data_IF_856269844250
#
_entry.id   IF_856269844250
#
_cell.length_a   1.000
_cell.length_b   1.000
_cell.length_c   1.000
_cell.angle_alpha   90.00
_cell.angle_beta   90.00
_cell.angle_gamma   90.00
#
_symmetry.space_group_name_H-M   'P 1'
#
loop_
_entity.id
_entity.type
_entity.pdbx_description
1 polymer ?
#
# COMPACT_ATOMS: atom_id res chain seq x y z
N UNK A 1 -25.78 4.91 -3.31
CA UNK A 1 -24.40 5.36 -3.34
C UNK A 1 -24.10 6.14 -2.63
N UNK A 2 -23.66 5.77 -1.66
CA UNK A 2 -22.44 6.59 -0.18
C UNK A 2 -21.43 7.10 -1.25
N UNK A 3 -21.53 8.67 -0.57
CA UNK A 3 -20.59 9.75 -1.39
C UNK A 3 -19.33 9.19 -0.04
N UNK A 4 -18.29 8.92 -0.34
CA UNK A 4 -17.35 8.92 0.67
C UNK A 4 -16.12 10.39 -0.12
N UNK A 5 -15.55 10.72 0.92
CA UNK A 5 -14.92 11.71 0.16
C UNK A 5 -13.33 11.28 1.20
N UNK A 6 -12.57 11.01 0.65
CA UNK A 6 -11.16 10.49 1.10
C UNK A 6 -10.27 11.57 0.77
N UNK A 7 -9.11 12.26 1.77
CA UNK A 7 -8.45 13.33 1.54
C UNK A 7 -7.04 12.66 1.08
N UNK A 8 -6.31 12.88 -0.43
CA UNK A 8 -5.37 12.43 -0.53
C UNK A 8 -4.36 13.62 0.66
N UNK A 9 -3.71 12.74 1.74
CA UNK A 9 -2.62 13.37 2.53
C UNK A 9 -1.51 13.38 1.91
N UNK A 10 -1.01 14.46 0.87
CA UNK A 10 0.54 14.58 0.49
C UNK A 10 1.25 15.01 1.59
N UNK A 11 1.98 13.91 2.38
CA UNK A 11 3.18 14.29 3.05
C UNK A 11 3.36 15.55 4.63
N UNK A 12 1.91 16.11 4.92
CA UNK A 12 1.85 17.06 6.15
C UNK A 12 0.81 16.78 6.18
N UNK A 13 0.91 16.14 7.91
CA UNK A 13 -0.48 16.15 8.72
C UNK A 13 -0.30 17.95 9.33
N UNK A 14 -0.42 18.89 8.43
CA UNK A 14 -0.71 20.34 8.96
C UNK A 14 -1.96 20.35 9.67
N UNK A 15 -1.89 21.66 10.62
CA UNK A 15 -3.16 22.28 11.55
C UNK A 15 -4.56 22.55 10.70
N UNK A 16 -3.63 23.19 9.43
CA UNK A 16 -5.01 23.50 8.14
C UNK A 16 -5.30 22.11 7.93
N UNK A 17 -5.05 21.26 7.41
CA UNK A 17 -5.18 19.79 7.20
C UNK A 17 -6.82 19.30 8.33
N UNK A 18 -6.53 19.44 9.61
CA UNK A 18 -7.24 18.98 11.05
C UNK A 18 -8.61 19.93 11.02
N UNK A 19 -8.43 20.81 10.79
CA UNK A 19 -9.50 21.75 10.77
C UNK A 19 -10.34 21.54 9.20
N UNK A 20 -9.54 21.01 8.14
CA UNK A 20 -10.52 20.93 7.28
C UNK A 20 -11.46 19.35 7.20
N UNK A 21 -10.56 18.49 7.99
CA UNK A 21 -11.41 17.25 8.13
C UNK A 21 -12.37 17.46 9.16
N UNK A 22 -12.48 18.39 10.25
CA UNK A 22 -13.24 18.64 11.90
C UNK A 22 -14.92 19.22 10.13
N UNK A 23 -14.19 20.01 9.72
CA UNK A 23 -15.27 20.99 8.36
C UNK A 23 -16.12 20.09 7.75
N UNK A 24 -15.33 19.09 7.00
CA UNK A 24 -15.83 18.08 6.04
C UNK A 24 -16.71 16.94 6.98
N UNK A 25 -16.56 16.71 8.04
CA UNK A 25 -17.51 15.83 9.09
C UNK A 25 -18.45 16.56 9.03
N UNK A 26 -18.59 17.63 9.38
CA UNK A 26 -20.21 18.72 9.12
C UNK A 26 -21.09 18.27 7.91
N UNK A 27 -20.65 18.37 6.94
CA UNK A 27 -21.31 17.90 5.49
C UNK A 27 -21.10 16.47 4.42
N UNK A 28 -20.03 15.97 5.36
CA UNK A 28 -20.03 14.80 4.54
C UNK A 28 -19.86 13.63 5.46
N UNK A 29 -21.02 12.34 5.34
CA UNK A 29 -21.17 11.51 6.61
C UNK A 29 -20.04 10.62 6.71
N UNK A 30 -18.92 10.30 5.89
CA UNK A 30 -17.92 9.49 6.16
C UNK A 30 -16.69 10.22 5.29
N UNK A 31 -15.67 10.37 6.44
CA UNK A 31 -14.26 10.91 5.81
C UNK A 31 -13.11 10.31 6.75
N UNK A 32 -12.29 10.10 5.49
CA UNK A 32 -10.98 9.47 6.03
C UNK A 32 -9.43 9.63 5.19
N UNK A 33 -8.41 9.37 5.62
CA UNK A 33 -7.13 9.34 5.65
C UNK A 33 -6.73 8.45 4.58
N UNK A 34 -6.23 8.52 3.09
CA UNK A 34 -5.66 8.23 2.41
C UNK A 34 -4.22 8.54 2.27
N UNK A 35 -3.47 7.79 2.58
CA UNK A 35 -1.72 8.26 2.27
C UNK A 35 -1.17 6.92 2.04
N UNK A 36 0.03 6.92 0.84
CA UNK A 36 1.05 5.54 1.37
C UNK A 36 1.50 5.97 2.09
N UNK A 37 2.50 4.97 2.72
CA UNK A 37 3.14 5.11 4.10
C UNK A 37 4.40 5.14 3.39
N UNK A 38 5.02 6.23 3.88
CA UNK A 38 6.31 6.46 4.12
C UNK A 38 6.76 6.86 5.46
N UNK A 39 8.19 6.50 5.77
CA UNK A 39 8.54 6.96 7.24
C UNK A 39 8.29 8.77 7.97
N UNK A 40 8.58 9.25 7.11
CA UNK A 40 7.96 10.60 6.96
C UNK A 40 6.48 10.72 7.61
N UNK A 41 5.54 10.31 6.76
CA UNK A 41 4.18 10.18 7.05
C UNK A 41 4.27 9.55 8.21
N UNK A 42 4.79 8.34 8.60
CA UNK A 42 4.51 7.57 9.76
C UNK A 42 5.18 8.23 10.97
N UNK A 43 6.34 9.02 10.89
CA UNK A 43 6.93 10.02 12.19
C UNK A 43 5.87 11.11 12.35
N UNK A 44 5.11 12.29 11.25
CA UNK A 44 4.33 12.94 11.41
C UNK A 44 3.08 12.68 12.28
N UNK A 45 2.79 11.28 11.66
CA UNK A 45 1.33 11.17 12.15
C UNK A 45 1.72 10.67 13.64
N UNK A 46 2.39 10.06 14.12
CA UNK A 46 2.50 9.20 15.48
C UNK A 46 3.27 10.75 16.42
N UNK A 47 3.69 12.05 15.72
CA UNK A 47 3.74 12.92 16.63
C UNK A 47 2.57 13.87 16.59
N UNK A 48 1.25 14.09 16.05
CA UNK A 48 0.11 14.11 16.03
C UNK A 48 -1.44 13.78 16.24
N UNK A 49 -1.03 12.39 16.65
CA UNK A 49 -1.93 11.25 16.81
C UNK A 49 -3.02 11.41 17.32
N UNK A 50 -2.74 12.14 18.74
CA UNK A 50 -3.91 12.61 19.34
C UNK A 50 -5.06 13.26 18.61
N UNK A 51 -4.35 14.42 18.01
CA UNK A 51 -5.10 15.46 17.93
C UNK A 51 -6.03 15.20 16.37
N UNK A 52 -5.02 14.01 15.46
CA UNK A 52 -5.64 13.54 14.15
C UNK A 52 -6.73 12.70 14.91
N UNK A 53 -6.91 12.06 15.79
CA UNK A 53 -7.82 10.74 16.33
C UNK A 53 -8.99 11.80 16.57
N UNK A 54 -8.61 12.29 17.26
CA UNK A 54 -9.54 13.69 17.96
C UNK A 54 -10.80 14.52 17.16
N UNK A 55 -10.50 14.40 15.73
CA UNK A 55 -11.60 14.76 14.44
C UNK A 55 -11.64 13.57 14.28
N UNK A 56 -12.34 12.95 14.53
CA UNK A 56 -13.45 11.53 14.74
C UNK A 56 -13.74 11.49 13.35
N UNK A 57 -12.59 11.01 12.51
CA UNK A 57 -12.58 10.46 11.26
C UNK A 57 -13.04 8.73 11.52
N UNK A 58 -13.34 8.47 10.09
CA UNK A 58 -14.48 6.96 9.93
C UNK A 58 -13.18 5.91 9.56
N UNK A 59 -12.13 6.76 8.86
CA UNK A 59 -11.42 5.57 8.44
C UNK A 59 -9.81 6.09 8.19
N UNK A 60 -9.04 5.23 8.08
CA UNK A 60 -7.47 5.85 7.85
C UNK A 60 -7.70 4.47 6.68
N UNK A 61 -6.71 4.71 5.60
CA UNK A 61 -6.48 3.95 4.88
C UNK A 61 -4.39 3.86 4.24
N UNK A 62 -4.20 2.95 5.01
CA UNK A 62 -2.46 2.65 4.84
C UNK A 62 -2.25 2.18 3.80
N UNK A 63 -2.36 2.53 2.44
CA UNK A 63 -1.58 2.30 1.36
C UNK A 63 -0.34 1.97 1.34
N UNK A 64 0.04 1.01 0.90
CA UNK A 64 1.49 0.84 0.44
C UNK A 64 1.75 1.45 -0.47
N UNK A 65 3.30 2.06 -1.03
CA UNK A 65 3.62 2.78 -1.67
C UNK A 65 3.70 2.46 -2.87
N UNK A 66 2.92 2.36 -3.52
CA UNK A 66 2.84 2.10 -5.17
C UNK A 66 4.13 2.86 -5.96
N UNK A 67 4.72 2.23 -6.87
CA UNK A 67 5.66 2.61 -7.55
C UNK A 67 5.61 2.67 -9.42
N UNK A 68 5.50 3.30 -9.95
CA UNK A 68 5.22 3.19 -11.44
C UNK A 68 6.89 3.77 -11.91
N UNK A 69 6.77 3.94 -13.20
CA UNK A 69 7.67 3.96 -14.28
C UNK A 69 8.30 5.63 -14.32
N UNK A 70 7.53 6.28 -13.82
CA UNK A 70 7.58 7.90 -13.10
C UNK A 70 8.69 8.44 -11.83
N UNK A 71 8.46 7.38 -11.24
CA UNK A 71 8.37 7.67 -9.77
C UNK A 71 9.67 6.72 -9.19
N UNK A 72 9.84 5.09 -9.45
CA UNK A 72 10.46 3.78 -9.09
C UNK A 72 11.75 4.43 -8.94
N UNK A 73 12.41 5.46 -9.79
CA UNK A 73 13.96 5.57 -9.74
C UNK A 73 14.17 6.75 -8.70
N UNK A 74 13.08 7.09 -7.79
CA UNK A 74 13.60 7.58 -6.65
C UNK A 74 14.14 7.23 -5.35
N UNK A 75 13.56 6.06 -5.70
CA UNK A 75 13.77 4.70 -4.87
C UNK A 75 14.93 3.73 -5.07
N UNK A 76 15.82 4.56 -5.99
CA UNK A 76 17.15 3.36 -6.51
C UNK A 76 17.93 3.18 -5.36
N UNK A 77 17.89 1.49 -5.07
CA UNK A 77 18.87 0.77 -4.07
C UNK A 77 18.14 0.49 -3.08
N UNK A 78 16.73 0.46 -3.12
CA UNK A 78 16.25 0.49 -2.28
C UNK A 78 15.37 -1.80 -1.93
N UNK A 79 15.23 -2.13 -1.17
CA UNK A 79 14.60 -3.31 -1.48
C UNK A 79 13.33 -3.34 -1.54
N UNK A 80 12.85 -3.52 -2.57
CA UNK A 80 11.26 -3.94 -3.83
C UNK A 80 10.92 -5.15 -3.58
N UNK A 81 9.37 -4.98 -3.45
CA UNK A 81 8.59 -6.32 -3.64
C UNK A 81 7.38 -6.32 -4.41
N UNK A 82 7.14 -7.02 -4.92
CA UNK A 82 6.12 -7.08 -6.17
C UNK A 82 5.03 -8.72 -5.78
N UNK A 83 3.60 -8.66 -5.63
CA UNK A 83 2.79 -9.41 -4.83
C UNK A 83 2.04 -9.63 -6.89
N UNK A 84 1.98 -11.49 -6.97
CA UNK A 84 1.03 -11.65 -8.00
C UNK A 84 0.99 -10.27 -9.82
N UNK A 85 2.11 -10.03 -10.08
CA UNK A 85 2.11 -8.96 -11.30
C UNK A 85 1.29 -7.46 -10.85
N UNK A 86 1.20 -7.27 -9.66
CA UNK A 86 0.15 -6.33 -8.64
C UNK A 86 1.52 -4.75 -8.47
N UNK A 87 1.37 -4.08 -7.74
CA UNK A 87 2.48 -2.56 -7.86
C UNK A 87 3.21 -3.15 -6.98
N UNK A 88 4.88 -2.41 -7.14
CA UNK A 88 5.91 -2.76 -7.02
C UNK A 88 5.83 -1.64 -6.39
N UNK A 89 6.65 -1.91 -4.87
CA UNK A 89 6.53 -1.09 -3.67
C UNK A 89 8.03 -1.99 -2.63
N UNK A 90 8.84 -0.93 -2.40
CA UNK A 90 9.26 -0.36 -1.40
C UNK A 90 8.86 -1.65 0.31
N UNK A 91 10.21 -2.89 0.64
CA UNK A 91 9.46 -3.82 1.27
C UNK A 91 9.10 -2.76 2.73
N UNK A 92 9.63 -1.61 2.92
CA UNK A 92 9.81 -0.57 4.52
C UNK A 92 7.96 -0.45 4.24
N UNK A 93 7.67 -0.40 3.06
CA UNK A 93 6.62 0.37 3.02
C UNK A 93 5.24 -0.26 3.79
N UNK A 94 5.42 -1.56 3.50
CA UNK A 94 4.57 -2.76 3.79
C UNK A 94 4.70 -3.09 4.87
N UNK A 95 5.78 -3.34 5.84
CA UNK A 95 6.37 -2.75 7.06
C UNK A 95 5.54 -2.07 7.94
N UNK A 96 5.97 -0.83 7.49
CA UNK A 96 5.48 0.70 8.34
C UNK A 96 3.59 0.19 7.87
N UNK A 97 3.10 -0.03 7.32
CA UNK A 97 1.79 -0.70 7.10
C UNK A 97 1.38 -1.41 7.81
N UNK A 98 1.94 -2.61 8.37
CA UNK A 98 1.40 -3.65 9.22
C UNK A 98 1.73 -3.16 10.58
N UNK A 99 3.52 -2.54 10.58
CA UNK A 99 2.95 -1.58 11.96
C UNK A 99 1.75 -0.92 12.69
N UNK A 100 1.95 -0.06 11.78
CA UNK A 100 0.85 0.98 11.88
C UNK A 100 -0.69 0.22 12.37
N UNK A 101 -1.04 -0.69 11.40
CA UNK A 101 -1.93 -1.12 11.89
C UNK A 101 -2.36 -2.32 12.87
N UNK A 102 -1.17 -2.78 13.66
CA UNK A 102 -0.92 -3.38 14.86
C UNK A 102 -0.81 -2.33 16.09
N UNK A 103 -0.54 -1.50 15.74
CA UNK A 103 -0.37 0.28 16.74
C UNK A 103 -2.22 -0.33 16.79
N UNK A 104 -2.71 0.65 16.12
CA UNK A 104 -3.65 0.76 16.03
C UNK A 104 -4.73 -0.51 16.85
N UNK A 105 -5.07 -1.32 16.23
CA UNK A 105 -5.44 -2.56 17.13
C UNK A 105 -4.85 -2.53 18.69
N UNK A 106 -3.77 -2.76 19.11
CA UNK A 106 -3.13 -2.81 20.61
C UNK A 106 -3.19 -1.47 20.93
N UNK A 107 -3.83 -0.55 20.99
CA UNK A 107 -4.75 0.83 21.79
C UNK A 107 -5.13 1.29 21.45
N UNK A 108 -6.45 0.27 20.48
CA UNK A 108 -7.88 0.45 20.45
C UNK A 108 -8.72 1.35 19.54
N UNK A 109 -8.12 1.98 18.53
CA UNK A 109 -8.37 3.06 17.89
C UNK A 109 -9.73 3.03 17.55
N UNK A 110 -11.12 3.95 17.95
CA UNK A 110 -12.09 3.79 17.63
C UNK A 110 -12.33 4.09 16.25
N UNK A 111 -11.46 3.71 15.24
CA UNK A 111 -12.00 3.92 13.61
C UNK A 111 -11.32 2.77 13.10
N UNK A 112 -11.81 2.63 11.52
CA UNK A 112 -11.69 1.75 10.66
C UNK A 112 -10.04 2.05 9.97
N UNK A 113 -8.91 1.29 10.55
CA UNK A 113 -7.42 1.08 10.13
C UNK A 113 -7.50 -0.34 9.19
N UNK A 114 -7.44 0.30 7.82
CA UNK A 114 -7.10 -0.76 6.97
C UNK A 114 -6.18 -0.39 5.92
N UNK A 115 -5.58 -1.20 4.84
CA UNK A 115 -4.60 -1.15 4.16
C UNK A 115 -5.23 -1.08 2.47
N UNK A 116 -4.60 -0.51 1.84
CA UNK A 116 -4.89 -1.05 0.23
C UNK A 116 -3.93 -1.85 -0.71
N UNK A 117 -3.63 -3.21 0.19
CA UNK A 117 -2.47 -4.22 -0.72
C UNK A 117 -2.69 -4.41 -1.47
N UNK A 118 -1.69 -5.03 -2.04
CA UNK A 118 -1.92 -5.51 -3.49
C UNK A 118 -2.63 -6.54 -3.49
N UNK A 119 -2.55 -7.25 -2.61
CA UNK A 119 -3.93 -9.05 -2.57
C UNK A 119 -5.06 -8.04 -2.04
N UNK A 120 -5.21 -7.46 -1.01
CA UNK A 120 -6.62 -7.32 -0.84
C UNK A 120 -7.54 -5.90 -2.03
N UNK A 121 -6.64 -5.61 -3.00
CA UNK A 121 -6.72 -4.82 -4.17
C UNK A 121 -7.16 -6.08 -5.16
N UNK A 122 -6.66 -7.02 -5.28
CA UNK A 122 -7.27 -8.58 -6.26
C UNK A 122 -8.01 -8.72 -5.84
N UNK A 123 -8.44 -9.33 -4.25
CA UNK A 123 -9.89 -10.12 -3.98
C UNK A 123 -10.23 -8.83 -4.20
N UNK A 124 -10.38 -7.83 -3.53
CA UNK A 124 -12.07 -6.73 -3.63
C UNK A 124 -12.02 -7.14 -5.34
N UNK A 125 -11.53 -6.88 -6.11
CA UNK A 125 -11.96 -6.95 -7.57
C UNK A 125 -12.57 -8.02 -8.05
N UNK A 126 -11.73 -9.39 -7.51
CA UNK A 126 -12.59 -10.63 -7.93
C UNK A 126 -13.74 -11.06 -7.66
N UNK A 127 -13.90 -10.29 -6.23
CA UNK A 127 -15.40 -10.24 -5.59
C UNK A 127 -16.36 -9.45 -6.51
N UNK A 128 -15.89 -8.04 -6.53
CA UNK A 128 -16.57 -7.23 -7.98
C UNK A 128 -16.84 -7.79 -9.04
N UNK A 129 -16.17 -8.46 -9.84
CA UNK A 129 -16.35 -9.27 -11.05
C UNK A 129 -17.12 -10.16 -11.18
N UNK A 130 -17.24 -10.80 -9.74
CA UNK A 130 -18.08 -12.06 -9.70
C UNK A 130 -19.33 -11.81 -9.65
N UNK A 131 -19.65 -10.21 -8.92
CA UNK A 131 -21.20 -9.44 -8.48
C UNK A 131 -21.48 -8.89 -10.01
N UNK A 132 -20.65 -8.72 -10.69
CA UNK A 132 -21.08 -8.35 -12.04
C UNK A 132 -21.04 -8.80 -13.34
N UNK A 133 -21.02 -10.47 -12.62
CA UNK A 133 -21.62 -11.61 -14.04
C UNK A 133 -20.65 -11.75 -14.71
N UNK A 134 -19.43 -11.05 -14.11
CA UNK A 134 -18.41 -11.22 -15.16
C UNK A 134 -17.45 -12.50 -14.83
N UNK A 135 -16.58 -13.40 -15.74
CA UNK A 135 -16.02 -15.02 -16.33
C UNK A 135 -15.03 -15.19 -14.67
N UNK A 136 -15.31 -16.22 -14.31
CA UNK A 136 -14.33 -16.63 -13.11
C UNK A 136 -12.66 -15.96 -13.43
N UNK A 137 -12.79 -15.26 -12.14
CA UNK A 137 -11.17 -14.54 -12.05
C UNK A 137 -11.01 -13.76 -12.98
N UNK A 138 -12.38 -13.30 -13.76
CA UNK A 138 -12.00 -11.31 -14.31
C UNK A 138 -11.41 -10.71 -13.26
N UNK A 139 -10.18 -9.99 -13.73
CA UNK A 139 -9.93 -8.94 -12.85
C UNK A 139 -9.35 -7.93 -13.58
N UNK A 140 -9.40 -6.32 -13.36
CA UNK A 140 -8.46 -5.38 -14.04
C UNK A 140 -7.25 -5.28 -13.29
N UNK A 141 -6.99 -5.67 -11.82
CA UNK A 141 -5.64 -5.42 -11.41
C UNK A 141 -4.21 -6.14 -12.07
N UNK A 142 -3.73 -5.18 -12.48
CA UNK A 142 -2.26 -5.48 -13.21
C UNK A 142 -1.40 -4.44 -12.85
N UNK A 143 0.13 -4.92 -13.63
CA UNK A 143 1.56 -4.35 -12.89
C UNK A 143 1.05 -2.49 -14.18
N UNK A 144 1.32 -1.82 -13.40
CA UNK A 144 1.44 -0.49 -14.08
C UNK A 144 2.17 -0.48 -15.23
N UNK A 145 3.38 -1.60 -15.21
CA UNK A 145 4.54 -1.29 -15.83
C UNK A 145 4.34 -2.30 -17.45
N UNK A 146 4.45 -1.78 -18.27
CA UNK A 146 5.13 -2.29 -19.64
C UNK A 146 5.48 -4.07 -19.71
N UNK A 147 6.74 -3.60 -18.61
CA UNK A 147 7.46 -4.95 -18.46
C UNK A 147 8.38 -5.04 -16.88
N UNK A 148 8.14 -5.94 -16.73
CA UNK A 148 8.53 -6.03 -14.90
C UNK A 148 9.82 -5.52 -14.69
N UNK A 149 10.32 -3.91 -14.27
CA UNK A 149 11.95 -3.90 -13.95
C UNK A 149 12.72 -4.57 -13.32
N UNK A 150 13.23 -5.91 -13.85
CA UNK A 150 13.50 -6.94 -12.82
C UNK A 150 14.88 -6.62 -12.03
N UNK A 151 15.18 -4.94 -12.50
CA UNK A 151 16.58 -4.31 -11.67
C UNK A 151 16.06 -4.45 -10.59
N UNK A 152 15.19 -3.77 -10.45
CA UNK A 152 14.56 -2.92 -9.18
C UNK A 152 14.62 -4.14 -7.89
N UNK A 153 14.94 -5.30 -8.08
CA UNK A 153 14.69 -6.57 -7.04
C UNK A 153 16.03 -7.06 -6.73
N UNK A 154 16.78 -6.35 -7.66
CA UNK A 154 18.67 -6.79 -7.38
C UNK A 154 19.07 -6.48 -5.70
N UNK A 155 18.84 -5.31 -5.26
CA UNK A 155 18.96 -5.14 -4.02
C UNK A 155 18.46 -5.97 -2.86
N UNK A 156 17.05 -6.19 -2.86
CA UNK A 156 16.71 -7.61 -1.50
C UNK A 156 17.57 -8.58 -1.89
N UNK A 157 17.64 -9.20 -3.19
CA UNK A 157 18.18 -10.73 -3.93
C UNK A 157 19.67 -10.41 -3.71
N UNK A 158 20.51 -9.58 -3.32
CA UNK A 158 21.51 -9.09 -2.83
C UNK A 158 21.93 -8.82 -1.50
N UNK A 159 20.80 -8.67 -0.68
CA UNK A 159 20.96 -8.15 0.49
C UNK A 159 21.07 -9.63 1.80
N UNK A 160 22.03 -9.97 1.93
CA UNK A 160 22.40 -11.33 3.03
C UNK A 160 21.65 -11.04 4.09
N UNK A 161 21.41 -9.86 4.70
CA UNK A 161 20.46 -9.81 5.87
C UNK A 161 18.57 -9.95 5.70
N UNK A 162 18.25 -9.68 4.50
CA UNK A 162 16.46 -10.41 3.87
C UNK A 162 16.84 -11.65 3.86
N UNK A 163 15.71 -12.35 5.17
CA UNK A 163 15.38 -14.08 4.83
C UNK A 163 14.09 -14.25 4.52
N UNK A 164 13.55 -14.57 3.25
CA UNK A 164 13.09 -15.19 2.26
C UNK A 164 12.47 -16.25 3.42
N UNK A 165 11.28 -16.30 3.45
CA UNK A 165 10.62 -16.99 4.31
C UNK A 165 9.84 -19.08 3.39
N UNK A 166 9.94 -18.71 2.10
CA UNK A 166 9.86 -19.28 1.18
C UNK A 166 10.36 -18.81 -0.16
N UNK A 167 11.37 -20.05 -0.77
CA UNK A 167 11.98 -19.59 -2.14
C UNK A 167 11.33 -21.53 -2.79
N UNK A 168 11.26 -20.85 -3.49
CA UNK A 168 10.83 -21.69 -4.77
C UNK A 168 11.99 -21.91 -6.30
N UNK A 169 12.14 -22.89 -6.16
CA UNK A 169 12.99 -23.68 -6.95
C UNK A 169 12.97 -23.10 -8.54
N UNK A 170 13.60 -22.23 -9.41
CA UNK A 170 13.20 -21.76 -10.53
C UNK A 170 12.93 -23.33 -11.62
N UNK A 171 11.64 -23.21 -12.37
CA UNK A 171 11.52 -23.77 -13.38
C UNK A 171 12.73 -24.82 -14.27
N UNK A 172 12.47 -25.95 -14.50
CA UNK A 172 13.60 -26.63 -15.29
C UNK A 172 12.98 -25.54 -16.72
N UNK A 173 14.77 -25.80 -17.05
CA UNK A 173 14.96 -25.03 -18.72
C UNK A 173 15.44 -23.77 -18.05
N UNK A 174 14.94 -23.34 -16.86
CA UNK A 174 15.09 -21.35 -16.12
C UNK A 174 16.52 -21.18 -15.28
N UNK A 175 17.12 -22.04 -15.12
CA UNK A 175 18.30 -22.47 -13.97
C UNK A 175 19.45 -21.58 -14.47
N UNK A 176 20.56 -21.10 -14.15
CA UNK A 176 21.33 -20.49 -14.70
C UNK A 176 22.29 -21.75 -15.42
N UNK A 177 22.91 -21.84 -16.94
CA UNK A 177 23.67 -22.39 -17.69
C UNK A 177 22.56 -23.73 -18.27
N UNK A 178 21.34 -23.17 -18.13
CA UNK A 178 20.04 -24.19 -18.99
C UNK A 178 19.07 -23.15 -20.14
N UNK A 179 19.48 -21.53 -19.69
CA UNK A 179 18.72 -20.78 -20.20
C UNK A 179 19.41 -20.64 -22.20
N UNK A 180 19.02 -21.09 -23.22
CA UNK A 180 19.37 -21.06 -23.89
C UNK A 180 19.03 -19.62 -25.37
N UNK A 181 19.90 -19.01 -25.52
CA UNK A 181 19.78 -17.67 -25.89
C UNK A 181 19.28 -18.22 -27.76
#
# INVERSE_FOLDING_TARGET
MTRYVSIWVLITVQIKLLKILVLQKKYIKNVGIETPKTPEFFEAFFNKKESILETNLDFINCAELHLNENNIDNYSGENMYISRQGYISPTWSRELTLQFMKIADEEEWDLVVHDCSNYTKFARNLNLSSKEGKWFGASNYACEFSRIPYHVFLPILRDDNFKFVIEEELPEGYKPGQIIF
#
